data_IF_294476858244
#
_entry.id   IF_294476858244
#
_cell.length_a   1.000
_cell.length_b   1.000
_cell.length_c   1.000
_cell.angle_alpha   90.00
_cell.angle_beta   90.00
_cell.angle_gamma   90.00
#
_symmetry.space_group_name_H-M   'P 1'
#
loop_
_entity.id
_entity.type
_entity.pdbx_description
1 polymer ?
#
# COMPACT_ATOMS: atom_id res chain seq x y z
N UNK A 1 6.84 3.98 19.52
CA UNK A 1 7.28 4.15 17.97
C UNK A 1 6.57 3.76 16.71
N UNK A 2 6.28 4.37 15.74
CA UNK A 2 5.02 4.16 14.86
C UNK A 2 6.06 3.08 13.38
N UNK A 3 5.36 2.23 12.86
CA UNK A 3 5.53 1.34 11.46
C UNK A 3 4.30 1.80 10.85
N UNK A 4 4.45 2.23 9.79
CA UNK A 4 3.32 2.82 8.49
C UNK A 4 3.29 0.98 8.15
N UNK A 5 2.45 0.03 7.67
CA UNK A 5 2.18 -0.93 6.39
C UNK A 5 1.22 -0.44 5.62
N UNK A 6 1.52 -0.84 4.31
CA UNK A 6 1.07 -0.33 3.27
C UNK A 6 1.03 -1.39 2.43
N UNK A 7 -0.36 -2.38 2.15
CA UNK A 7 -0.60 -3.94 1.74
C UNK A 7 -0.87 -3.73 -0.28
N UNK A 8 -0.68 -5.00 -0.28
CA UNK A 8 -0.91 -5.37 -1.73
C UNK A 8 -1.69 -4.54 -2.88
N UNK A 9 -1.85 -5.01 -4.18
CA UNK A 9 -3.23 -5.08 -5.02
C UNK A 9 -4.54 -5.88 -4.58
N UNK A 10 -5.36 -4.82 -4.38
CA UNK A 10 -6.63 -5.55 -4.26
C UNK A 10 -6.94 -5.60 -2.61
N UNK A 11 -6.18 -5.21 -1.80
CA UNK A 11 -5.64 -5.65 -0.71
C UNK A 11 -6.40 -4.94 0.38
N UNK A 12 -6.23 -4.54 1.95
CA UNK A 12 -7.02 -4.00 2.90
C UNK A 12 -6.14 -3.95 4.17
N UNK A 13 -6.63 -2.95 5.13
CA UNK A 13 -5.76 -3.06 6.36
C UNK A 13 -5.77 -3.88 7.02
N UNK A 14 -6.83 -4.75 6.61
CA UNK A 14 -7.47 -6.13 7.69
C UNK A 14 -6.23 -7.34 7.20
N UNK A 15 -5.08 -7.53 6.38
CA UNK A 15 -4.36 -8.64 5.56
C UNK A 15 -3.99 -9.49 7.04
N UNK A 16 -3.19 -10.69 6.49
CA UNK A 16 -2.41 -11.55 7.57
C UNK A 16 -1.16 -10.96 7.45
N UNK A 17 -1.07 -10.38 7.01
CA UNK A 17 0.65 -9.57 6.91
C UNK A 17 0.58 -9.02 8.12
N UNK A 18 -0.43 -7.56 7.92
CA UNK A 18 -0.40 -6.76 9.33
C UNK A 18 -0.52 -7.26 10.72
N UNK A 19 -1.85 -8.40 10.94
CA UNK A 19 -2.09 -9.50 11.78
C UNK A 19 -0.50 -10.16 12.08
N UNK A 20 -0.07 -10.65 11.57
CA UNK A 20 1.66 -11.36 11.91
C UNK A 20 2.34 -10.27 12.31
N UNK A 21 2.29 -8.74 11.60
CA UNK A 21 3.47 -8.04 12.29
C UNK A 21 3.04 -7.51 13.65
N UNK A 22 2.18 -7.32 14.14
CA UNK A 22 1.07 -7.01 15.30
C UNK A 22 1.78 -8.10 16.46
N UNK A 23 1.57 -9.62 16.34
CA UNK A 23 2.02 -10.36 16.89
C UNK A 23 3.61 -10.78 16.92
N UNK A 24 4.35 -10.83 16.28
CA UNK A 24 5.62 -11.01 16.32
C UNK A 24 6.55 -9.31 16.44
N UNK A 25 5.85 -8.26 15.93
CA UNK A 25 6.31 -7.21 16.89
C UNK A 25 5.58 -6.01 17.72
N UNK A 26 5.39 -6.91 18.74
CA UNK A 26 3.94 -6.00 19.37
C UNK A 26 4.54 -4.60 20.11
N UNK A 27 5.73 -4.44 20.02
CA UNK A 27 5.99 -3.21 20.78
C UNK A 27 5.79 -2.30 19.57
N UNK A 28 6.16 -2.44 18.02
CA UNK A 28 5.91 -1.35 17.68
C UNK A 28 4.45 -0.83 17.35
N UNK A 29 4.20 0.65 17.18
CA UNK A 29 2.75 0.78 17.37
C UNK A 29 2.14 1.11 15.60
N UNK A 30 1.78 -0.01 15.50
CA UNK A 30 1.68 -0.62 13.31
C UNK A 30 0.18 0.51 13.32
N UNK A 31 0.54 1.29 11.75
CA UNK A 31 -0.55 2.58 11.47
C UNK A 31 -0.57 1.17 10.22
N UNK A 32 -1.46 0.82 9.30
CA UNK A 32 -1.81 0.35 8.29
C UNK A 32 -2.20 1.28 7.75
N UNK A 33 -2.02 1.74 6.29
CA UNK A 33 -3.09 2.50 5.36
C UNK A 33 -3.92 1.89 4.13
N UNK A 34 -5.07 2.13 4.05
CA UNK A 34 -5.49 1.49 3.03
C UNK A 34 -5.25 2.29 2.31
N UNK A 35 -4.98 1.95 0.89
CA UNK A 35 -4.52 2.61 -0.60
C UNK A 35 -5.35 1.72 -1.24
N UNK A 36 -5.18 2.15 -2.69
CA UNK A 36 -5.84 1.64 -3.92
C UNK A 36 -5.08 1.65 -4.80
N UNK A 37 -5.84 1.11 -6.47
CA UNK A 37 -4.99 1.03 -7.57
C UNK A 37 -4.81 2.36 -8.26
N UNK A 38 -5.13 3.76 -7.71
CA UNK A 38 -4.73 4.97 -8.27
C UNK A 38 -3.88 5.26 -7.68
N UNK A 39 -2.55 5.38 -8.11
CA UNK A 39 -1.32 5.68 -8.17
C UNK A 39 -1.01 7.12 -7.41
N UNK A 40 -1.97 8.04 -7.81
CA UNK A 40 -1.77 9.18 -7.47
C UNK A 40 -2.00 9.58 -6.22
N UNK A 41 -3.62 8.89 -5.91
CA UNK A 41 -3.65 9.49 -4.55
C UNK A 41 -3.33 8.39 -3.67
N UNK A 42 -2.44 7.04 -4.22
CA UNK A 42 -1.94 6.46 -3.08
C UNK A 42 -1.00 6.85 -2.38
N UNK A 43 -0.32 7.43 -3.04
CA UNK A 43 1.07 7.99 -2.97
C UNK A 43 0.79 9.44 -2.03
N UNK A 44 -0.06 10.43 -2.79
CA UNK A 44 -0.84 11.65 -2.27
C UNK A 44 -1.13 10.85 -0.21
N UNK A 45 -2.10 10.03 -0.32
CA UNK A 45 -2.06 9.68 0.83
C UNK A 45 -1.06 9.00 2.19
N UNK A 46 -0.42 8.62 1.46
CA UNK A 46 0.83 8.26 2.13
C UNK A 46 1.93 9.10 2.83
N UNK A 47 2.28 10.19 1.80
CA UNK A 47 2.79 11.26 2.25
C UNK A 47 2.70 12.66 3.20
N UNK A 48 1.00 12.36 2.87
CA UNK A 48 -0.23 12.81 3.96
C UNK A 48 0.07 12.91 5.36
N UNK A 49 -0.01 11.50 5.43
CA UNK A 49 0.27 10.62 7.04
C UNK A 49 1.29 10.73 7.48
N UNK A 50 2.16 11.07 6.03
CA UNK A 50 3.82 10.54 6.87
C UNK A 50 4.12 12.12 7.46
N UNK A 51 3.95 13.26 7.00
CA UNK A 51 4.04 14.36 7.09
C UNK A 51 3.27 15.03 8.38
N UNK A 52 1.80 14.10 8.86
CA UNK A 52 1.18 14.65 10.20
C UNK A 52 1.74 13.54 11.09
N UNK A 53 2.91 12.68 10.90
CA UNK A 53 3.00 11.87 11.76
C UNK A 53 4.57 11.33 11.95
N UNK A 54 4.95 12.43 12.22
CA UNK A 54 6.58 12.95 12.07
C UNK A 54 7.43 11.58 13.00
N UNK A 55 6.80 11.09 14.19
CA UNK A 55 7.19 9.93 15.02
C UNK A 55 7.02 8.18 14.63
N UNK A 56 6.90 8.31 13.15
CA UNK A 56 6.83 7.20 12.17
C UNK A 56 8.37 6.49 11.87
N UNK A 57 8.33 5.72 11.91
CA UNK A 57 10.14 5.17 12.26
C UNK A 57 10.46 4.29 11.01
N UNK A 58 9.78 3.71 10.50
CA UNK A 58 9.73 2.20 9.46
C UNK A 58 8.24 2.67 8.40
N UNK A 59 8.70 2.52 7.46
CA UNK A 59 7.66 2.52 6.46
C UNK A 59 7.81 1.33 5.31
N UNK A 60 6.82 0.50 5.54
CA UNK A 60 6.74 -1.23 5.26
C UNK A 60 5.60 -1.43 4.23
N UNK A 61 6.01 -1.61 3.23
CA UNK A 61 5.14 -2.04 2.01
C UNK A 61 5.57 -3.62 1.09
N UNK A 62 4.17 -4.08 0.77
CA UNK A 62 4.60 -5.64 -0.22
C UNK A 62 3.52 -5.30 -1.18
N UNK A 63 4.36 -5.86 -2.52
CA UNK A 63 3.42 -6.41 -3.77
C UNK A 63 3.85 -4.86 -3.96
N UNK A 64 2.41 -4.57 -4.68
CA UNK A 64 2.21 -3.05 -4.93
C UNK A 64 2.30 -2.05 -3.70
N UNK A 65 1.87 -2.77 -2.67
CA UNK A 65 2.59 -1.65 -1.65
C UNK A 65 3.99 -1.15 -1.51
N UNK A 66 4.74 -2.23 -1.66
CA UNK A 66 6.44 -1.83 -1.62
C UNK A 66 6.70 -1.00 -2.70
N UNK A 67 5.72 -0.45 -4.25
CA UNK A 67 5.84 0.11 -4.93
C UNK A 67 5.93 1.41 -4.47
N UNK A 68 4.35 1.71 -3.71
CA UNK A 68 4.31 2.81 -3.16
C UNK A 68 5.25 3.16 -1.79
N UNK A 69 6.15 2.47 -1.08
CA UNK A 69 7.07 2.73 -0.67
C UNK A 69 7.91 3.33 -1.07
N UNK A 70 8.65 2.68 -2.64
CA UNK A 70 9.59 3.04 -2.75
C UNK A 70 9.03 4.82 -3.33
N UNK A 71 8.05 5.35 -3.94
CA UNK A 71 7.59 6.47 -4.58
C UNK A 71 7.43 7.33 -3.41
N UNK A 72 7.24 6.87 -2.22
CA UNK A 72 7.11 7.63 -0.99
C UNK A 72 7.93 8.59 -0.23
N UNK A 73 7.74 10.22 -0.12
CA UNK A 73 8.55 11.26 0.11
C UNK A 73 9.01 10.98 2.18
N UNK A 74 9.79 9.78 2.39
CA UNK A 74 10.28 9.43 3.49
C UNK A 74 11.54 9.34 4.32
N UNK A 75 12.01 10.30 4.99
CA UNK A 75 13.33 9.67 5.21
C UNK A 75 13.72 8.94 6.31
N UNK A 76 12.94 8.36 6.96
CA UNK A 76 13.62 7.12 7.75
C UNK A 76 12.94 5.93 7.06
N UNK A 77 13.46 4.92 7.52
CA UNK A 77 13.64 3.31 6.74
C UNK A 77 12.25 3.08 6.51
N UNK A 78 12.69 2.72 4.91
CA UNK A 78 11.76 1.53 3.91
C UNK A 78 12.21 0.24 4.46
N UNK A 79 11.33 -0.47 4.25
CA UNK A 79 11.36 -2.04 4.12
C UNK A 79 10.08 -1.90 3.15
N UNK A 80 10.54 -3.11 1.91
CA UNK A 80 9.59 -3.20 0.95
C UNK A 80 10.09 -5.08 0.79
N UNK A 81 8.92 -5.75 0.95
CA UNK A 81 8.89 -6.99 0.21
C UNK A 81 8.10 -7.80 -0.30
N UNK A 82 9.15 -8.09 -1.26
CA UNK A 82 8.90 -8.58 -2.81
C UNK A 82 7.84 -7.53 -3.58
N UNK A 83 8.64 -6.68 -3.40
CA UNK A 83 7.69 -5.19 -4.63
C UNK A 83 7.38 -5.59 -5.62
N UNK A 84 6.29 -4.61 -6.41
CA UNK A 84 6.13 -4.77 -7.60
C UNK A 84 6.94 -3.35 -8.00
N UNK A 85 7.76 -4.01 -8.99
CA UNK A 85 8.45 -2.56 -9.28
C UNK A 85 8.52 -2.18 -10.74
N UNK A 86 7.51 -2.91 -12.20
CA UNK A 86 7.07 -2.42 -13.30
C UNK A 86 5.46 -2.62 -12.97
N UNK A 87 4.69 -1.75 -12.52
CA UNK A 87 2.70 -2.21 -12.44
C UNK A 87 2.27 -1.95 -13.78
N UNK A 88 2.70 -1.56 -14.45
CA UNK A 88 2.62 -1.29 -15.49
C UNK A 88 1.87 -3.02 -16.75
N UNK A 89 3.30 -3.74 -16.42
CA UNK A 89 3.45 -4.98 -16.74
C UNK A 89 3.05 -5.74 -15.86
N UNK A 90 3.33 -5.85 -14.58
CA UNK A 90 2.52 -6.73 -13.45
C UNK A 90 1.03 -7.05 -13.51
N UNK A 91 0.51 -5.45 -13.78
CA UNK A 91 -0.85 -5.81 -13.17
C UNK A 91 -1.68 -5.40 -14.90
N UNK A 92 -1.07 -5.92 -15.90
CA UNK A 92 -1.84 -6.14 -17.21
C UNK A 92 -2.92 -6.83 -17.19
N UNK A 93 -2.44 -8.07 -16.32
CA UNK A 93 -3.47 -9.08 -16.51
C UNK A 93 -5.05 -8.63 -15.75
N UNK A 94 -4.96 -7.99 -15.20
CA UNK A 94 -5.41 -7.38 -14.15
C UNK A 94 -6.50 -6.18 -14.40
N UNK A 95 -6.44 -6.47 -15.58
CA UNK A 95 -7.05 -5.12 -16.52
C UNK A 95 -8.93 -5.64 -15.89
N UNK A 96 -9.76 -4.64 -15.72
CA UNK A 96 -11.18 -5.02 -15.31
C UNK A 96 -11.26 -4.93 -14.05
N UNK A 97 -12.56 -6.13 -13.78
CA UNK A 97 -13.09 -5.61 -12.21
C UNK A 97 -12.46 -6.67 -11.10
N UNK A 98 -11.95 -6.19 -10.42
CA UNK A 98 -11.26 -7.09 -9.35
C UNK A 98 -12.04 -7.29 -8.11
N UNK A 99 -12.14 -8.14 -7.28
CA UNK A 99 -12.83 -8.13 -5.98
C UNK A 99 -11.59 -7.92 -5.02
N UNK A 100 -12.05 -6.96 -4.01
CA UNK A 100 -11.23 -7.00 -2.77
C UNK A 100 -11.31 -8.19 -2.05
N UNK A 101 -9.80 -8.35 -1.29
CA UNK A 101 -9.63 -9.86 -0.92
C UNK A 101 -9.74 -9.76 0.75
N UNK A 102 -10.30 -8.20 1.25
CA UNK A 102 -10.12 -8.19 2.78
C UNK A 102 -11.84 -7.03 2.48
N UNK A 103 -12.14 -6.54 3.69
CA UNK A 103 -12.72 -5.39 4.41
C UNK A 103 -12.27 -4.36 3.99
N UNK A 104 -12.56 -3.12 3.29
CA UNK A 104 -12.62 -2.14 3.06
C UNK A 104 -12.97 -1.07 3.76
N UNK A 105 -12.72 -0.13 4.14
CA UNK A 105 -13.00 1.18 5.31
C UNK A 105 -14.38 1.77 4.50
N UNK A 106 -14.14 2.12 3.28
CA UNK A 106 -15.43 2.65 2.91
C UNK A 106 -16.25 1.54 2.39
N UNK A 107 -16.34 0.50 2.50
CA UNK A 107 -17.39 -0.97 2.56
C UNK A 107 -17.57 -1.14 0.63
N UNK A 108 -16.01 -0.41 -0.25
CA UNK A 108 -16.34 -1.48 -1.44
C UNK A 108 -16.02 -2.49 -1.49
N UNK A 109 -17.01 -3.69 -2.28
CA UNK A 109 -16.36 -4.77 -2.73
C UNK A 109 -15.70 -5.38 -3.69
N UNK A 110 -15.61 -4.83 -4.66
CA UNK A 110 -14.54 -4.22 -5.78
C UNK A 110 -14.13 -3.08 -6.15
N UNK A 111 -13.58 -3.08 -7.76
CA UNK A 111 -13.04 -1.47 -8.31
C UNK A 111 -12.90 -2.37 -9.71
N UNK A 112 -12.39 -0.89 -10.75
CA UNK A 112 -12.24 -1.35 -12.02
C UNK A 112 -11.24 -0.74 -12.34
N UNK A 113 -10.08 -1.45 -12.49
CA UNK A 113 -8.87 -1.12 -12.79
C UNK A 113 -9.00 -1.38 -14.93
N UNK A 114 -8.64 0.08 -14.78
CA UNK A 114 -8.43 0.70 -16.48
C UNK A 114 -6.83 0.55 -17.07
N UNK A 115 -6.70 0.71 -18.58
CA UNK A 115 -5.94 0.83 -18.71
C UNK A 115 -5.29 2.21 -18.77
N UNK A 116 -5.89 2.90 -18.26
CA UNK A 116 -5.97 4.44 -18.16
C UNK A 116 -4.72 4.81 -16.89
N UNK A 117 -5.65 3.94 -15.95
CA UNK A 117 -4.59 3.59 -14.44
C UNK A 117 -3.42 3.02 -14.37
N UNK A 118 -3.74 1.77 -15.40
CA UNK A 118 -2.22 1.40 -15.55
C UNK A 118 -0.55 2.26 -15.93
N UNK A 119 -1.16 3.41 -16.82
CA UNK A 119 -0.68 4.02 -17.51
C UNK A 119 0.09 5.51 -16.63
N UNK A 120 -0.67 5.45 -15.62
CA UNK A 120 -0.25 6.42 -14.52
C UNK A 120 0.46 6.01 -13.27
N UNK A 121 1.13 5.10 -13.59
CA UNK A 121 2.00 3.81 -12.90
C UNK A 121 3.40 4.31 -13.26
N UNK A 122 3.44 4.80 -14.40
CA UNK A 122 4.38 5.28 -15.51
C UNK A 122 5.46 6.34 -14.78
N UNK A 123 6.62 6.08 -14.04
CA UNK A 123 7.68 7.19 -13.17
C UNK A 123 7.97 8.28 -14.32
#
# INVERSE_FOLDING_TARGET
MKAVYIHGFAGSIHSDTITNFRKYYPDLEWCPLEVNHLVDESVKKINDFLAANADVKYLIGSSLGGFYVLCANFPGRKIVINPVLNPMSSLKKAVGVNKYRGRRTNGETEFKLTMQDLFRFKA
#
